data_IF_962372205075
#
_entry.id   IF_962372205075
#
_cell.length_a   1.000
_cell.length_b   1.000
_cell.length_c   1.000
_cell.angle_alpha   90.00
_cell.angle_beta   90.00
_cell.angle_gamma   90.00
#
_symmetry.space_group_name_H-M   'P 1'
#
loop_
_entity.id
_entity.type
_entity.pdbx_description
1 polymer ?
#
# COMPACT_ATOMS: atom_id res chain seq x y z
N UNK A 1 -4.63 -11.90 17.49
CA UNK A 1 -4.10 -10.99 16.71
C UNK A 1 -4.90 -9.07 16.87
N UNK A 2 -3.90 -8.25 17.36
CA UNK A 2 -4.20 -7.24 18.37
C UNK A 2 -4.11 -6.38 17.06
N UNK A 3 -4.84 -5.28 17.48
CA UNK A 3 -5.53 -3.89 16.57
C UNK A 3 -3.84 -3.33 16.10
N UNK A 4 -2.53 -3.46 16.64
CA UNK A 4 -1.25 -3.21 16.21
C UNK A 4 -1.13 -4.10 14.96
N UNK A 5 -1.19 -5.50 15.09
CA UNK A 5 -0.70 -6.81 14.26
C UNK A 5 -1.76 -6.39 12.45
N UNK A 6 -3.08 -6.23 12.80
CA UNK A 6 -3.76 -5.69 12.18
C UNK A 6 -3.32 -4.58 11.30
N UNK A 7 -3.11 -3.38 12.23
CA UNK A 7 -2.29 -2.35 11.30
C UNK A 7 -1.43 -2.46 10.61
N UNK A 8 -0.37 -2.91 11.14
CA UNK A 8 0.80 -3.92 10.29
C UNK A 8 0.16 -4.16 8.92
N UNK A 9 -0.64 -5.09 8.85
CA UNK A 9 -0.87 -6.14 8.08
C UNK A 9 -1.80 -5.38 6.55
N UNK A 10 -2.32 -4.39 7.15
CA UNK A 10 -3.15 -3.28 6.04
C UNK A 10 -2.17 -2.60 5.66
N UNK A 11 -0.47 -1.95 6.80
CA UNK A 11 0.12 -1.34 5.75
C UNK A 11 1.16 -1.68 4.62
N UNK A 12 1.70 -2.84 5.12
CA UNK A 12 2.18 -4.07 4.27
C UNK A 12 1.11 -4.74 2.70
N UNK A 13 0.08 -4.63 3.32
CA UNK A 13 -0.97 -5.15 1.70
C UNK A 13 -1.12 -3.37 0.96
N UNK A 14 -1.01 -2.49 1.66
CA UNK A 14 -1.48 -1.06 1.10
C UNK A 14 -0.01 -0.75 -0.09
N UNK A 15 1.63 -0.89 0.55
CA UNK A 15 2.40 -0.98 0.47
C UNK A 15 2.57 -1.97 -0.94
N UNK A 16 2.32 -3.19 -1.38
CA UNK A 16 2.30 -4.32 -1.97
C UNK A 16 1.15 -3.88 -3.09
N UNK A 17 0.02 -3.39 -2.80
CA UNK A 17 -0.92 -3.44 -4.06
C UNK A 17 -0.32 -1.60 -4.77
N UNK A 18 0.00 -0.68 -3.79
CA UNK A 18 0.63 0.86 -4.42
C UNK A 18 1.66 0.14 -5.40
N UNK A 19 2.79 -0.74 -5.20
CA UNK A 19 3.97 -1.35 -5.66
C UNK A 19 3.56 -1.37 -6.76
N UNK A 20 2.92 -2.94 -6.94
CA UNK A 20 1.83 -3.50 -8.26
C UNK A 20 1.28 -2.26 -8.87
N UNK A 21 0.61 -1.43 -8.85
CA UNK A 21 0.17 -0.79 -9.95
C UNK A 21 0.70 0.06 -10.14
N UNK A 22 1.38 0.29 -9.82
CA UNK A 22 3.16 1.48 -10.17
C UNK A 22 3.56 0.59 -11.06
N UNK A 23 3.97 -0.70 -10.95
CA UNK A 23 4.51 -1.79 -12.03
C UNK A 23 3.62 -1.76 -13.23
N UNK A 24 2.65 -1.95 -13.07
CA UNK A 24 1.53 -2.35 -14.01
C UNK A 24 1.04 -1.19 -14.67
N UNK A 25 1.39 -0.01 -13.97
CA UNK A 25 1.03 1.17 -14.82
C UNK A 25 2.25 2.00 -15.78
N UNK A 26 3.52 1.25 -15.45
CA UNK A 26 4.73 2.27 -15.74
C UNK A 26 5.13 0.59 -17.13
N UNK A 27 4.73 -0.50 -16.62
CA UNK A 27 5.18 -1.48 -17.45
C UNK A 27 6.75 -1.61 -17.07
N UNK A 28 7.23 -1.17 -16.09
CA UNK A 28 8.77 -1.70 -15.94
C UNK A 28 9.21 -2.52 -14.46
N UNK A 29 10.35 -2.83 -14.94
CA UNK A 29 10.99 -3.83 -13.57
C UNK A 29 11.14 -2.86 -12.16
N UNK A 30 10.76 -3.21 -11.16
CA UNK A 30 11.03 -2.43 -10.23
C UNK A 30 12.16 -2.14 -10.00
N UNK A 31 13.29 -2.52 -10.14
CA UNK A 31 14.59 -1.88 -10.28
C UNK A 31 14.88 -0.84 -11.10
N UNK A 32 13.94 -0.77 -12.41
CA UNK A 32 13.73 0.82 -12.89
C UNK A 32 13.42 1.77 -12.39
N UNK A 33 12.26 1.57 -11.18
CA UNK A 33 11.67 2.58 -10.79
C UNK A 33 12.24 2.96 -9.59
N UNK A 34 13.31 2.43 -8.96
CA UNK A 34 14.16 3.09 -7.67
C UNK A 34 15.56 3.67 -8.37
N UNK A 35 16.24 4.25 -7.11
CA UNK A 35 17.45 4.75 -7.61
C UNK A 35 18.38 3.60 -7.25
N UNK A 36 20.09 4.23 -6.90
CA UNK A 36 20.79 3.03 -6.28
C UNK A 36 20.98 2.91 -5.35
N UNK A 37 20.40 3.72 -4.19
CA UNK A 37 20.02 4.05 -2.93
C UNK A 37 18.42 3.31 -2.27
N UNK A 38 17.82 2.64 -2.89
CA UNK A 38 16.66 1.74 -3.01
C UNK A 38 15.06 2.36 -3.10
N UNK A 39 15.37 3.73 -2.99
CA UNK A 39 14.10 4.93 -2.77
C UNK A 39 13.73 5.02 -4.11
N UNK A 40 12.43 5.24 -4.45
CA UNK A 40 11.52 5.66 -5.73
C UNK A 40 12.08 6.53 -6.42
N UNK A 41 12.46 6.65 -7.47
CA UNK A 41 12.87 7.91 -8.40
C UNK A 41 11.62 9.21 -8.01
N UNK A 42 11.91 10.13 -7.73
CA UNK A 42 10.84 11.51 -7.51
C UNK A 42 9.20 11.10 -8.22
N UNK A 43 9.39 10.96 -9.35
CA UNK A 43 8.66 10.85 -10.34
C UNK A 43 7.33 9.81 -9.56
N UNK A 44 8.40 8.67 -9.56
CA UNK A 44 7.75 7.13 -8.95
C UNK A 44 7.22 7.73 -7.62
N UNK A 45 7.77 8.22 -6.42
CA UNK A 45 7.16 8.10 -5.16
C UNK A 45 6.34 8.97 -5.00
N UNK A 46 6.02 10.32 -5.74
CA UNK A 46 4.86 11.19 -5.62
C UNK A 46 3.37 9.68 -5.93
N UNK A 47 3.34 9.00 -6.69
CA UNK A 47 2.44 8.17 -7.55
C UNK A 47 2.36 7.32 -6.75
N UNK A 48 3.29 6.24 -6.07
CA UNK A 48 3.31 5.48 -5.26
C UNK A 48 2.48 6.11 -3.73
N UNK A 49 3.19 7.02 -3.10
CA UNK A 49 2.31 7.50 -2.24
C UNK A 49 1.11 7.64 -2.55
N UNK A 50 0.50 8.42 -3.37
CA UNK A 50 -1.09 8.77 -3.52
C UNK A 50 -1.72 7.27 -3.64
N UNK A 51 -1.20 6.19 -4.57
CA UNK A 51 -1.73 4.68 -4.30
C UNK A 51 -1.27 4.16 -3.06
N UNK A 52 -0.85 4.38 -2.10
CA UNK A 52 -0.42 3.87 -0.72
C UNK A 52 -1.78 4.42 -0.11
N UNK A 53 -2.10 5.89 -0.15
CA UNK A 53 -2.78 6.56 1.01
C UNK A 53 -4.21 6.16 0.46
N UNK A 54 -4.63 5.57 -0.97
CA UNK A 54 -6.19 5.21 -1.38
C UNK A 54 -5.84 3.90 -0.95
N UNK A 55 -5.17 3.13 -1.01
CA UNK A 55 -5.24 1.22 -0.39
C UNK A 55 -4.97 1.17 1.19
N UNK A 56 -4.33 1.75 1.79
CA UNK A 56 -4.09 1.96 3.47
C UNK A 56 -5.48 2.36 3.77
N UNK A 57 -6.40 3.77 3.33
CA UNK A 57 -7.57 4.27 3.83
C UNK A 57 -8.64 3.02 3.43
N UNK A 58 -8.69 2.38 2.55
CA UNK A 58 -9.70 1.70 1.89
C UNK A 58 -9.68 0.09 2.73
N UNK A 59 -8.34 -0.53 3.34
CA UNK A 59 -8.25 -1.39 3.94
C UNK A 59 -8.51 -1.63 5.58
N UNK A 60 -7.99 0.17 6.37
CA UNK A 60 -8.41 0.12 7.30
C UNK A 60 -10.44 0.59 7.16
N UNK A 61 -10.76 1.44 6.72
CA UNK A 61 -12.60 0.95 6.20
C UNK A 61 -12.84 0.40 6.39
N UNK A 62 -12.32 -1.32 5.19
CA UNK A 62 -13.00 -2.77 5.49
C UNK A 62 -12.37 -3.36 6.66
N UNK A 63 -11.27 -2.86 7.29
CA UNK A 63 -11.23 -3.54 8.84
C UNK A 63 -12.13 -2.88 9.59
N UNK A 64 -12.24 -2.01 9.90
CA UNK A 64 -13.21 -1.06 10.68
C UNK A 64 -14.91 -1.54 10.44
N UNK A 65 -15.08 -1.97 9.07
CA UNK A 65 -16.52 -2.47 8.74
C UNK A 65 -16.59 -3.90 9.00
N UNK A 66 -15.53 -4.99 8.69
CA UNK A 66 -15.48 -6.08 9.48
C UNK A 66 -15.76 -6.34 10.72
N UNK A 67 -14.73 -5.61 11.57
CA UNK A 67 -15.01 -5.39 13.05
C UNK A 67 -16.83 -5.84 13.39
N UNK A 68 -16.98 -4.43 13.12
CA UNK A 68 -18.36 -4.18 13.77
C UNK A 68 -19.72 -5.24 13.30
N UNK A 69 -19.26 -5.82 12.05
CA UNK A 69 -20.14 -7.16 11.52
C UNK A 69 -19.77 -8.29 12.49
N UNK A 70 -18.63 -8.28 13.25
CA UNK A 70 -18.09 -9.94 13.58
C UNK A 70 -18.44 -9.32 15.23
N UNK A 71 -18.82 -8.48 15.78
CA UNK A 71 -19.22 -8.05 17.12
C UNK A 71 -19.75 -7.06 16.93
N UNK A 72 -21.61 -7.82 17.20
CA UNK A 72 -22.95 -6.89 17.15
C UNK A 72 -22.79 -6.48 18.69
#
# INVERSE_FOLDING_TARGET
>A
MDKEDILCIIKECACSLAEKELIDKYGKLPEQLITQNGTYRIKYQDEFNKQYDKYESLLVRLSEKNVDELFP
#
